data_IF_919261007822
#
_entry.id   IF_919261007822
#
_cell.length_a   1.000
_cell.length_b   1.000
_cell.length_c   1.000
_cell.angle_alpha   90.00
_cell.angle_beta   90.00
_cell.angle_gamma   90.00
#
_symmetry.space_group_name_H-M   'P 1'
#
loop_
_entity.id
_entity.type
_entity.pdbx_description
1 polymer ?
#
# COMPACT_ATOMS: atom_id res chain seq x y z
N UNK A 1 21.53 -2.43 16.03
CA UNK A 1 20.65 -1.90 15.20
C UNK A 1 19.54 -0.92 15.03
N UNK A 2 19.44 -0.51 13.94
CA UNK A 2 18.70 1.17 14.42
C UNK A 2 17.03 0.63 14.43
N UNK A 3 17.02 -0.95 13.84
CA UNK A 3 15.15 -1.26 13.46
C UNK A 3 14.87 -1.18 14.99
N UNK A 4 15.50 -1.78 15.79
CA UNK A 4 15.05 -2.16 17.76
C UNK A 4 14.70 -1.01 17.97
N UNK A 5 15.78 -0.05 18.30
CA UNK A 5 15.65 1.12 18.51
C UNK A 5 14.42 2.41 17.94
N UNK A 6 14.32 2.32 16.63
CA UNK A 6 12.97 2.76 16.31
C UNK A 6 11.87 2.10 16.71
N UNK A 7 11.20 0.81 16.81
CA UNK A 7 10.66 0.17 17.24
C UNK A 7 10.25 0.23 18.63
N UNK A 8 11.50 0.11 19.44
CA UNK A 8 11.22 0.85 21.03
C UNK A 8 10.90 1.93 21.25
N UNK A 9 11.36 2.93 20.47
CA UNK A 9 10.54 4.77 20.65
C UNK A 9 9.29 4.66 20.03
N UNK A 10 8.69 3.73 19.53
CA UNK A 10 7.29 4.07 18.60
C UNK A 10 6.90 3.47 19.36
N UNK A 11 6.61 2.63 20.42
CA UNK A 11 6.29 1.46 21.21
C UNK A 11 5.93 2.79 22.30
N UNK A 12 6.70 3.29 23.12
CA UNK A 12 6.93 4.36 24.43
C UNK A 12 5.76 5.42 23.30
N UNK A 13 5.78 6.11 22.02
CA UNK A 13 5.39 6.98 21.95
C UNK A 13 4.06 6.35 21.85
N UNK A 14 3.65 5.42 21.27
CA UNK A 14 2.09 4.73 20.73
C UNK A 14 1.33 5.02 22.36
N UNK A 15 1.66 4.34 23.21
CA UNK A 15 1.18 4.36 24.23
C UNK A 15 0.92 5.74 25.06
N UNK A 16 1.79 6.62 24.79
CA UNK A 16 1.33 8.17 25.11
C UNK A 16 0.13 8.75 24.56
N UNK A 17 0.58 8.23 23.10
CA UNK A 17 -0.60 9.20 22.06
C UNK A 17 -1.75 8.90 22.18
N UNK A 18 -2.26 7.37 23.13
CA UNK A 18 -3.47 7.06 23.71
C UNK A 18 -3.99 7.90 25.12
N UNK A 19 -3.00 8.72 25.45
CA UNK A 19 -3.44 9.46 26.44
C UNK A 19 -3.76 11.34 26.46
N UNK A 20 -2.90 11.49 25.41
CA UNK A 20 -2.56 12.47 24.95
C UNK A 20 -3.13 13.09 23.83
N UNK A 21 -3.97 14.29 23.90
CA UNK A 21 -4.83 14.87 23.54
C UNK A 21 -4.43 16.11 22.12
N UNK A 22 -2.93 16.41 22.15
CA UNK A 22 -2.42 17.23 21.35
C UNK A 22 -1.12 16.67 21.14
N UNK A 23 -0.54 16.14 19.61
CA UNK A 23 0.44 15.51 19.36
C UNK A 23 1.68 16.57 18.45
N UNK A 24 2.40 16.32 18.80
CA UNK A 24 3.35 17.83 18.06
C UNK A 24 3.60 16.85 16.47
N UNK A 25 3.88 17.42 15.40
CA UNK A 25 4.17 17.06 13.71
C UNK A 25 4.89 15.83 13.73
N UNK A 26 6.11 16.20 15.29
CA UNK A 26 7.14 15.39 14.60
C UNK A 26 6.87 14.46 15.54
N UNK A 27 6.22 13.79 16.56
CA UNK A 27 6.06 12.49 17.30
C UNK A 27 4.42 12.06 16.31
N UNK A 28 4.00 12.83 15.67
CA UNK A 28 3.03 11.86 14.57
C UNK A 28 3.75 11.13 13.44
N UNK A 29 4.90 12.29 13.22
CA UNK A 29 5.78 10.98 11.83
C UNK A 29 6.47 10.08 12.21
N UNK A 30 6.80 10.17 13.72
CA UNK A 30 7.28 9.00 14.45
C UNK A 30 6.64 7.68 14.56
N UNK A 31 4.94 8.43 14.65
CA UNK A 31 4.04 6.94 14.89
C UNK A 31 3.17 6.81 13.32
N UNK A 32 3.40 7.60 12.57
CA UNK A 32 3.27 7.10 11.35
C UNK A 32 3.91 6.45 10.55
N UNK A 33 5.58 6.29 10.83
CA UNK A 33 6.68 6.16 10.25
C UNK A 33 6.99 4.41 11.06
N UNK A 34 6.27 4.20 12.38
CA UNK A 34 6.54 3.17 13.29
C UNK A 34 5.42 2.32 13.23
N UNK A 35 4.34 2.25 12.60
CA UNK A 35 3.16 2.36 11.76
C UNK A 35 3.57 1.10 10.60
N UNK A 36 3.97 1.61 9.88
CA UNK A 36 4.23 1.15 8.79
C UNK A 36 5.82 0.47 8.86
N UNK A 37 6.74 0.47 9.80
CA UNK A 37 7.69 -0.51 10.48
C UNK A 37 7.17 -1.68 10.78
N UNK A 38 6.00 -1.50 11.50
CA UNK A 38 5.54 -3.10 11.96
C UNK A 38 4.63 -3.58 11.11
N UNK A 39 3.85 -2.84 9.87
CA UNK A 39 3.55 -3.54 8.80
C UNK A 39 4.25 -4.52 7.48
N UNK A 40 5.49 -3.68 7.63
CA UNK A 40 6.10 -4.45 6.70
C UNK A 40 6.91 -5.57 7.38
N UNK A 41 6.90 -5.48 9.02
CA UNK A 41 7.37 -6.87 9.12
C UNK A 41 6.45 -7.72 9.47
N UNK A 42 5.24 -7.95 8.88
CA UNK A 42 4.20 -9.12 8.97
C UNK A 42 4.40 -9.90 8.05
N UNK A 43 4.75 -10.81 7.99
CA UNK A 43 4.58 -12.03 7.43
C UNK A 43 3.28 -13.07 7.22
N UNK A 44 2.85 -13.43 5.74
CA UNK A 44 2.29 -14.33 5.68
C UNK A 44 2.72 -15.80 6.52
N UNK A 45 2.09 -16.81 7.51
CA UNK A 45 1.84 -17.79 7.30
C UNK A 45 2.32 -18.71 6.44
N UNK A 46 3.03 -19.71 6.45
CA UNK A 46 3.55 -20.90 5.75
C UNK A 46 4.64 -20.02 4.10
N UNK A 47 4.93 -18.38 4.06
CA UNK A 47 5.15 -17.75 2.94
C UNK A 47 7.18 -17.52 3.73
N UNK A 48 7.93 -18.76 3.22
CA UNK A 48 9.13 -18.28 3.41
C UNK A 48 10.02 -17.55 2.57
N UNK A 49 10.10 -16.46 3.45
CA UNK A 49 11.03 -15.12 2.60
C UNK A 49 12.80 -15.51 2.41
N UNK A 50 13.15 -15.39 1.75
CA UNK A 50 14.78 -14.94 1.60
C UNK A 50 15.25 -14.09 1.91
N UNK A 51 16.39 -14.18 3.02
CA UNK A 51 16.94 -13.65 3.40
C UNK A 51 17.72 -12.15 2.90
N UNK A 52 17.75 -12.31 1.69
CA UNK A 52 18.21 -11.21 0.91
C UNK A 52 16.90 -9.98 0.95
N UNK A 53 15.77 -10.76 0.44
CA UNK A 53 14.41 -9.96 0.52
C UNK A 53 14.03 -9.21 1.65
N UNK A 54 14.66 -10.01 3.13
CA UNK A 54 14.10 -9.57 4.37
C UNK A 54 14.96 -8.25 4.01
N UNK A 55 16.07 -8.40 3.59
CA UNK A 55 16.99 -7.60 4.00
C UNK A 55 16.58 -6.02 3.22
N UNK A 56 16.27 -6.45 1.58
CA UNK A 56 15.71 -5.30 1.10
C UNK A 56 14.55 -4.56 2.07
N UNK A 57 13.81 -5.49 1.97
CA UNK A 57 12.04 -4.62 3.64
C UNK A 57 12.48 -4.06 4.12
N UNK A 58 13.78 -4.92 5.22
CA UNK A 58 14.22 -3.55 6.19
C UNK A 58 15.10 -2.54 5.79
N UNK A 59 15.99 -2.19 4.65
CA UNK A 59 16.73 -1.37 4.16
C UNK A 59 15.32 -0.30 3.37
N UNK A 60 14.62 -0.38 2.35
CA UNK A 60 13.47 0.05 2.31
C UNK A 60 12.86 0.93 3.43
N UNK A 61 12.41 0.38 4.58
CA UNK A 61 12.04 1.18 5.48
C UNK A 61 12.60 2.31 6.73
N UNK A 62 14.36 1.64 6.55
CA UNK A 62 14.91 2.36 7.41
C UNK A 62 15.42 3.40 6.43
N UNK A 63 15.13 3.63 5.46
CA UNK A 63 15.47 4.75 4.10
C UNK A 63 14.28 5.66 4.41
N UNK A 64 13.53 5.25 4.49
CA UNK A 64 11.88 5.90 4.79
C UNK A 64 10.91 6.03 3.66
N UNK A 65 11.34 5.01 2.63
CA UNK A 65 10.25 4.90 1.33
C UNK A 65 9.03 4.31 1.52
N UNK A 66 8.80 4.30 2.80
CA UNK A 66 7.55 3.66 2.83
C UNK A 66 6.96 4.76 3.46
N UNK A 67 7.16 6.02 3.54
CA UNK A 67 6.81 7.52 4.97
C UNK A 67 5.55 7.56 3.67
N UNK A 68 5.58 7.55 2.53
CA UNK A 68 4.51 7.90 1.32
C UNK A 68 3.61 7.34 0.89
N UNK A 69 3.84 5.99 1.83
CA UNK A 69 2.56 4.91 1.29
C UNK A 69 1.36 4.71 2.41
N UNK A 70 0.20 4.28 2.21
CA UNK A 70 -0.65 3.90 3.55
C UNK A 70 -0.49 2.64 3.51
N UNK A 71 -0.69 2.67 4.74
CA UNK A 71 -0.54 1.58 5.77
C UNK A 71 -0.74 0.46 4.85
N UNK A 72 -2.07 0.32 4.92
CA UNK A 72 -2.90 -0.61 4.46
C UNK A 72 -2.53 -1.16 2.56
N UNK A 73 -1.53 -0.02 2.09
CA UNK A 73 -1.06 -0.21 0.87
C UNK A 73 0.20 -1.19 0.64
N UNK A 74 0.64 -1.18 2.35
CA UNK A 74 2.28 -1.48 2.11
C UNK A 74 2.41 -3.22 2.48
N UNK A 75 0.82 -4.07 2.51
CA UNK A 75 1.39 -5.38 2.18
C UNK A 75 1.01 -5.92 0.72
N UNK A 76 0.50 -4.87 -0.17
CA UNK A 76 0.83 -4.63 -1.40
C UNK A 76 2.05 -4.11 -2.14
N UNK A 77 2.93 -3.41 -1.62
CA UNK A 77 4.25 -2.51 -1.80
C UNK A 77 5.16 -4.05 -1.62
N UNK A 78 5.27 -4.54 -0.82
CA UNK A 78 6.54 -5.47 -0.50
C UNK A 78 6.84 -6.38 -1.60
N UNK A 79 5.64 -7.30 -2.18
CA UNK A 79 5.82 -8.23 -2.97
C UNK A 79 6.19 -7.51 -4.34
N UNK A 80 5.58 -6.59 -4.99
CA UNK A 80 6.22 -5.58 -5.75
C UNK A 80 7.39 -5.15 -5.94
N UNK A 81 7.67 -4.70 -4.91
CA UNK A 81 9.02 -3.94 -4.72
C UNK A 81 10.37 -5.56 -4.65
N UNK A 82 9.97 -6.38 -4.37
CA UNK A 82 10.37 -7.27 -4.28
C UNK A 82 11.16 -8.36 -5.94
N UNK A 83 9.30 -8.29 -6.22
CA UNK A 83 9.44 -8.54 -7.98
C UNK A 83 10.10 -7.87 -8.96
N UNK A 84 10.03 -6.45 -8.38
CA UNK A 84 10.90 -4.91 -8.97
C UNK A 84 12.26 -5.15 -9.08
N UNK A 85 12.95 -5.22 -7.79
CA UNK A 85 14.19 -5.31 -7.81
C UNK A 85 14.49 -6.72 -8.13
N UNK A 86 14.23 -7.90 -8.12
CA UNK A 86 14.27 -9.07 -8.87
C UNK A 86 14.69 -9.34 -9.93
N UNK A 87 13.98 -8.31 -10.37
CA UNK A 87 14.00 -8.41 -11.97
C UNK A 87 14.71 -7.56 -12.43
N UNK A 88 15.23 -5.98 -11.91
CA UNK A 88 15.75 -5.46 -12.84
C UNK A 88 17.93 -5.24 -11.57
N UNK A 89 17.99 -5.51 -10.76
CA UNK A 89 18.86 -5.86 -9.81
C UNK A 89 19.11 -7.06 -9.01
N UNK A 90 18.98 -8.21 -9.68
CA UNK A 90 19.13 -8.93 -9.39
C UNK A 90 20.73 -9.23 -8.16
N UNK A 91 21.71 -8.78 -9.32
CA UNK A 91 23.19 -8.63 -8.64
C UNK A 91 23.08 -8.24 -7.62
N UNK A 92 22.60 -6.79 -6.69
CA UNK A 92 22.06 -6.80 -5.47
C UNK A 92 21.66 -8.03 -4.54
N UNK A 93 20.81 -8.41 -4.70
CA UNK A 93 20.31 -9.31 -4.51
C UNK A 93 21.15 -10.48 -3.82
N UNK A 94 21.72 -11.02 -4.98
CA UNK A 94 22.99 -11.99 -4.81
C UNK A 94 23.90 -11.20 -3.88
N UNK A 95 24.50 -10.33 -3.88
CA UNK A 95 25.86 -9.28 -3.33
C UNK A 95 25.63 -9.86 -1.86
N UNK A 96 23.97 -9.21 -1.33
CA UNK A 96 23.29 -9.53 0.38
C UNK A 96 23.67 -10.69 0.73
N UNK A 97 23.01 -11.92 0.12
CA UNK A 97 23.09 -13.49 -0.40
C UNK A 97 24.21 -13.80 0.12
N UNK A 98 25.40 -13.34 -0.56
CA UNK A 98 26.86 -14.29 -0.54
C UNK A 98 27.58 -13.65 0.61
N UNK A 99 27.49 -12.32 0.56
CA UNK A 99 28.55 -11.53 1.25
C UNK A 99 28.05 -10.48 2.48
N UNK A 100 26.39 -10.57 2.19
CA UNK A 100 25.69 -9.81 3.75
C UNK A 100 26.24 -8.05 4.22
N UNK A 101 27.00 -7.63 2.46
CA UNK A 101 27.33 -6.81 2.34
C UNK A 101 26.92 -6.36 1.15
N UNK A 102 26.42 -4.56 1.28
CA UNK A 102 26.53 -3.79 -0.15
C UNK A 102 27.73 -2.86 -0.09
N UNK A 103 27.89 -2.84 -0.95
CA UNK A 103 28.97 -1.54 -1.39
C UNK A 103 28.47 -0.18 -1.38
N UNK A 104 28.91 0.89 -1.70
CA UNK A 104 28.41 2.07 -1.77
C UNK A 104 28.06 2.01 -2.77
N UNK A 105 28.69 1.92 -4.01
CA UNK A 105 27.99 2.27 -5.31
C UNK A 105 26.42 1.86 -5.54
N UNK A 106 26.06 -0.29 -4.67
CA UNK A 106 25.10 -1.23 -5.39
C UNK A 106 23.59 -0.17 -4.11
N UNK A 107 24.65 0.54 -3.00
CA UNK A 107 23.41 0.96 -2.12
C UNK A 107 22.90 2.31 -2.73
N UNK A 108 23.76 2.88 -3.46
CA UNK A 108 23.41 4.26 -4.46
C UNK A 108 22.78 3.66 -5.74
N UNK A 109 22.34 2.86 -6.19
CA UNK A 109 21.74 2.08 -6.79
C UNK A 109 20.22 1.78 -6.41
N UNK A 110 20.39 1.09 -5.34
CA UNK A 110 19.10 0.21 -4.69
C UNK A 110 18.25 1.21 -4.55
N UNK A 111 19.11 2.65 -3.72
CA UNK A 111 18.01 3.64 -3.67
C UNK A 111 17.32 4.23 -4.51
N UNK A 112 18.49 4.52 -5.85
CA UNK A 112 17.64 4.94 -6.94
C UNK A 112 16.39 4.09 -7.49
N UNK A 113 16.74 2.92 -7.56
CA UNK A 113 15.89 2.12 -8.06
C UNK A 113 15.00 1.61 -7.13
N UNK A 114 14.37 2.03 -5.56
CA UNK A 114 13.67 2.23 -4.75
C UNK A 114 12.92 3.47 -4.75
N UNK A 115 13.93 4.55 -5.30
CA UNK A 115 12.64 5.72 -5.05
C UNK A 115 12.19 5.76 -6.40
N UNK A 116 12.55 5.31 -7.83
CA UNK A 116 11.63 5.34 -8.75
C UNK A 116 10.45 3.98 -8.70
N UNK A 117 10.32 3.07 -8.44
CA UNK A 117 9.76 2.11 -8.07
C UNK A 117 8.58 2.60 -7.25
N UNK A 118 8.88 3.38 -5.85
CA UNK A 118 8.39 4.13 -5.32
C UNK A 118 7.02 5.21 -5.72
N UNK A 119 7.92 6.46 -6.48
CA UNK A 119 7.06 7.13 -7.22
C UNK A 119 6.07 6.47 -8.68
N UNK A 120 6.74 5.57 -9.13
CA UNK A 120 6.19 4.60 -10.29
C UNK A 120 4.50 3.77 -9.44
N UNK A 121 4.68 3.27 -8.07
CA UNK A 121 3.70 2.63 -7.39
C UNK A 121 2.58 3.55 -6.88
N UNK A 122 3.24 5.02 -6.04
CA UNK A 122 2.91 5.97 -5.78
C UNK A 122 1.22 6.44 -7.48
N UNK A 123 2.07 6.93 -8.44
CA UNK A 123 1.74 7.44 -9.53
C UNK A 123 0.49 6.16 -10.13
N UNK A 124 0.97 4.98 -10.24
CA UNK A 124 -0.39 3.85 -10.27
C UNK A 124 -1.31 3.66 -9.50
N UNK A 125 -1.63 4.55 -8.53
CA UNK A 125 -2.92 4.90 -7.50
C UNK A 125 -2.64 3.01 -6.66
N UNK A 126 -1.61 2.53 -5.91
CA UNK A 126 -1.40 1.71 -4.77
C UNK A 126 -2.35 0.81 -4.68
N UNK A 127 -2.25 -0.60 -5.25
CA UNK A 127 -3.53 -1.46 -4.73
C UNK A 127 -3.00 -2.71 -4.53
N UNK A 128 -4.15 -3.69 -3.53
CA UNK A 128 -5.60 -4.02 -3.60
C UNK A 128 -6.42 -3.05 -2.72
N UNK A 129 -7.28 -2.67 -3.32
CA UNK A 129 -8.67 -2.65 -2.52
C UNK A 129 -9.30 -3.06 -1.26
N UNK A 130 -9.59 -1.71 -0.42
CA UNK A 130 -10.96 -1.71 0.08
C UNK A 130 -11.71 -0.69 0.57
N UNK A 131 -12.07 0.32 -0.46
CA UNK A 131 -13.02 1.23 0.69
C UNK A 131 -13.97 2.25 -0.54
N UNK A 132 -15.07 2.46 -1.02
CA UNK A 132 -15.94 3.67 -1.44
C UNK A 132 -15.17 4.99 -2.49
N UNK A 133 -15.37 4.99 -3.19
CA UNK A 133 -16.22 6.34 -3.77
C UNK A 133 -17.22 5.62 -4.81
N UNK A 134 -18.70 6.27 -3.83
CA UNK A 134 -19.25 7.03 -3.87
C UNK A 134 -20.75 6.85 -5.22
N UNK A 135 -21.77 6.69 -4.17
CA UNK A 135 -23.37 6.30 -5.40
C UNK A 135 -23.39 7.63 -5.94
N UNK A 136 -24.15 7.10 -7.32
CA UNK A 136 -24.56 7.77 -8.15
C UNK A 136 -26.16 8.11 -8.10
N UNK A 137 -26.68 8.70 -7.33
CA UNK A 137 -28.21 8.45 -7.28
C UNK A 137 -28.24 8.83 -9.07
N UNK A 138 -29.74 7.81 -9.66
CA UNK A 138 -30.28 7.99 -10.50
C UNK A 138 -31.65 7.69 -9.92
N UNK A 139 -32.76 8.99 -9.72
CA UNK A 139 -34.33 9.47 -9.91
C UNK A 139 -34.36 8.93 -11.20
N UNK A 140 -35.34 8.18 -11.39
CA UNK A 140 -35.76 7.67 -12.94
C UNK A 140 -37.26 7.37 -12.10
N UNK A 141 -37.86 8.81 -11.67
CA UNK A 141 -39.14 9.13 -11.99
C UNK A 141 -39.53 9.50 -13.59
N UNK A 142 -40.55 8.59 -14.11
CA UNK A 142 -41.17 9.02 -14.99
C UNK A 142 -42.20 7.83 -15.90
N UNK A 143 -43.01 7.50 -15.96
CA UNK A 143 -43.63 6.82 -16.97
C UNK A 143 -45.43 6.35 -16.63
N UNK A 144 -45.86 7.10 -15.68
CA UNK A 144 -47.56 6.66 -15.76
C UNK A 144 -48.45 7.47 -16.54
N UNK A 145 -48.26 6.29 -17.89
CA UNK A 145 -49.24 6.47 -19.56
C UNK A 145 -50.48 6.30 -19.12
N UNK A 146 -51.22 6.64 -18.37
CA UNK A 146 -52.85 5.99 -18.85
C UNK A 146 -53.57 7.54 -19.35
N UNK A 147 -53.77 7.15 -20.78
CA UNK A 147 -55.02 7.39 -21.18
C UNK A 147 -54.99 7.35 -22.93
N UNK A 148 -56.50 6.75 -23.45
CA UNK A 148 -56.67 7.78 -24.82
C UNK A 148 -56.59 6.72 -25.65
N UNK A 149 -57.15 6.08 -26.23
CA UNK A 149 -57.53 5.77 -27.54
C UNK A 149 -59.13 4.92 -27.11
N UNK A 150 -60.61 5.75 -27.87
CA UNK A 150 -61.53 4.98 -27.93
C UNK A 150 -61.57 4.83 -29.47
N UNK A 151 -62.52 3.78 -29.27
CA UNK A 151 -63.54 3.79 -30.62
C UNK A 151 -63.15 2.58 -31.54
N UNK A 152 -64.32 1.58 -31.44
CA UNK A 152 -65.21 1.41 -32.32
C UNK A 152 -64.69 -0.13 -33.23
N UNK A 153 -65.08 -1.35 -34.16
CA UNK A 153 -66.74 -1.71 -33.74
C UNK A 153 -66.33 -3.02 -34.94
N UNK A 154 -66.90 -3.81 -34.71
CA UNK A 154 -67.53 -4.63 -35.73
C UNK A 154 -67.16 -5.70 -36.22
N UNK A 155 -67.83 -6.56 -36.59
CA UNK A 155 -67.60 -7.77 -37.99
C UNK A 155 -66.90 -9.29 -37.05
N UNK A 156 -67.35 -10.46 -36.57
CA UNK A 156 -68.42 -11.06 -37.55
C UNK A 156 -67.64 -12.37 -38.59
N UNK A 157 -68.30 -13.36 -38.35
CA UNK A 157 -68.05 -14.66 -39.07
C UNK A 157 -66.68 -15.07 -39.03
N UNK A 158 -67.07 -16.76 -38.67
CA UNK A 158 -68.00 -17.78 -38.73
C UNK A 158 -67.63 -18.66 -37.91
#
# INVERSE_FOLDING_TARGET
>A
GTLRLDLAQYREKQAFAQFGSDLDASTKAQLDRGERLVEILKQAQYVPMAVELQVLSIIAANLGFLDGIEVEQISAYEPKMHEYISANHNDILESIRKSGKLDEAQEATLKKALEKFTNDFIASGGGPASSSSTGQGGSASSGSGMSGSESRQAAAQG
#
